data_IF_735986497187
#
_entry.id   IF_735986497187
#
_cell.length_a   1.000
_cell.length_b   1.000
_cell.length_c   1.000
_cell.angle_alpha   90.00
_cell.angle_beta   90.00
_cell.angle_gamma   90.00
#
_symmetry.space_group_name_H-M   'P 1'
#
loop_
_entity.id
_entity.type
_entity.pdbx_description
1 polymer ?
#
# COMPACT_ATOMS: atom_id res chain seq x y z
N UNK A 1 4.52 -5.68 1.13
CA UNK A 1 4.56 -4.95 -0.01
C UNK A 1 4.81 -6.40 -0.94
N UNK A 2 4.86 -6.34 -2.27
CA UNK A 2 4.78 -7.26 -3.53
C UNK A 2 6.32 -7.65 -3.13
N UNK A 3 6.66 -9.18 -3.36
CA UNK A 3 7.79 -9.67 -3.86
C UNK A 3 8.68 -8.77 -4.56
N UNK A 4 8.58 -7.94 -5.51
CA UNK A 4 9.02 -7.60 -6.65
C UNK A 4 9.43 -5.93 -6.03
N UNK A 5 9.04 -5.23 -5.01
CA UNK A 5 9.57 -3.75 -4.98
C UNK A 5 11.15 -3.36 -4.81
N UNK A 6 12.31 -4.56 -4.15
CA UNK A 6 13.45 -3.84 -3.84
C UNK A 6 14.03 -5.16 -5.16
N UNK A 7 13.34 -6.50 -5.38
CA UNK A 7 14.30 -6.99 -6.44
C UNK A 7 13.40 -7.37 -7.57
N UNK A 8 14.21 -6.72 -8.85
CA UNK A 8 13.47 -6.90 -10.03
C UNK A 8 14.54 -8.32 -10.26
N UNK A 9 13.48 -9.00 -10.78
CA UNK A 9 13.36 -10.58 -11.36
C UNK A 9 14.46 -10.39 -12.90
N UNK A 10 14.90 -11.48 -12.93
CA UNK A 10 15.39 -11.70 -14.57
C UNK A 10 13.74 -12.14 -14.93
N UNK A 11 14.31 -12.10 -16.68
CA UNK A 11 13.37 -12.03 -17.53
C UNK A 11 13.13 -14.16 -17.30
N UNK A 12 14.03 -14.59 -17.29
CA UNK A 12 13.26 -16.20 -17.89
C UNK A 12 13.03 -16.90 -15.95
N UNK A 13 13.20 -16.10 -14.75
CA UNK A 13 12.57 -16.13 -13.45
C UNK A 13 11.20 -16.08 -13.83
N UNK A 14 11.29 -14.48 -14.52
CA UNK A 14 9.90 -14.22 -13.90
C UNK A 14 8.87 -15.05 -15.04
N UNK A 15 9.50 -15.44 -15.64
CA UNK A 15 8.25 -16.13 -16.93
C UNK A 15 8.53 -17.60 -16.54
N UNK A 16 9.82 -18.19 -15.77
CA UNK A 16 9.02 -19.36 -15.21
C UNK A 16 7.92 -19.50 -14.30
N UNK A 17 7.97 -17.99 -13.09
CA UNK A 17 7.07 -17.87 -11.99
C UNK A 17 5.57 -18.03 -12.68
N UNK A 18 5.43 -16.83 -13.85
CA UNK A 18 3.95 -17.30 -13.99
C UNK A 18 3.94 -18.18 -15.32
N UNK A 19 4.57 -19.43 -15.45
CA UNK A 19 4.01 -20.65 -15.87
C UNK A 19 3.28 -21.27 -15.45
N UNK A 20 4.29 -21.17 -14.31
CA UNK A 20 4.19 -22.15 -12.73
C UNK A 20 2.66 -21.38 -11.77
N UNK A 21 2.34 -20.19 -12.07
CA UNK A 21 1.15 -19.80 -11.23
C UNK A 21 0.13 -20.18 -12.45
N UNK A 22 0.70 -20.11 -13.84
CA UNK A 22 -0.77 -20.30 -14.82
C UNK A 22 -0.79 -21.92 -14.80
N UNK A 23 0.09 -22.93 -14.58
CA UNK A 23 -0.48 -23.98 -14.65
C UNK A 23 -1.20 -24.27 -13.27
N UNK A 24 -0.70 -23.80 -12.22
CA UNK A 24 -2.09 -24.05 -10.77
C UNK A 24 -3.24 -22.58 -10.88
N UNK A 25 -3.63 -22.20 -11.47
CA UNK A 25 -4.67 -21.62 -11.64
C UNK A 25 -5.98 -22.30 -11.97
N UNK A 26 -6.12 -23.60 -12.87
CA UNK A 26 -7.08 -23.93 -12.51
C UNK A 26 -7.61 -24.80 -11.22
N UNK A 27 -6.65 -25.73 -10.85
CA UNK A 27 -6.95 -26.52 -9.54
C UNK A 27 -7.35 -25.63 -8.40
N UNK A 28 -6.62 -24.19 -8.26
CA UNK A 28 -7.03 -23.15 -7.26
C UNK A 28 -8.57 -22.76 -7.53
N UNK A 29 -9.16 -22.61 -8.61
CA UNK A 29 -10.27 -22.19 -9.27
C UNK A 29 -10.77 -23.56 -8.61
N UNK A 30 -10.84 -24.35 -9.05
CA UNK A 30 -11.66 -25.62 -8.79
C UNK A 30 -11.97 -26.07 -7.03
N UNK A 31 -10.74 -25.76 -6.46
CA UNK A 31 -10.62 -25.65 -4.58
C UNK A 31 -11.33 -24.20 -4.02
N UNK A 32 -11.60 -23.28 -4.96
CA UNK A 32 -12.37 -22.43 -4.31
C UNK A 32 -14.07 -22.87 -4.47
N UNK A 33 -13.62 -23.31 -5.67
CA UNK A 33 -15.59 -23.54 -6.45
C UNK A 33 -16.27 -24.25 -5.48
N UNK A 34 -15.27 -25.48 -5.13
CA UNK A 34 -15.84 -26.66 -4.23
C UNK A 34 -16.04 -26.49 -2.60
N UNK A 35 -15.22 -24.89 -2.36
CA UNK A 35 -15.51 -24.61 -0.91
C UNK A 35 -14.15 -25.85 -0.43
N UNK A 36 -13.15 -26.34 -0.89
CA UNK A 36 -11.91 -26.73 -0.23
C UNK A 36 -11.10 -26.24 0.64
N UNK A 37 -10.74 -26.30 2.01
CA UNK A 37 -10.40 -25.61 2.93
C UNK A 37 -9.15 -26.25 2.96
N UNK A 38 -8.01 -25.74 1.84
CA UNK A 38 -6.80 -25.95 2.11
C UNK A 38 -5.61 -24.97 2.79
N UNK A 39 -5.42 -25.28 4.49
CA UNK A 39 -4.58 -24.63 5.04
C UNK A 39 -3.27 -24.94 5.08
N UNK A 40 -2.95 -24.42 4.04
CA UNK A 40 -1.28 -23.82 4.19
C UNK A 40 -0.97 -23.73 5.71
N UNK A 41 -0.16 -25.13 6.57
CA UNK A 41 0.47 -24.90 7.74
C UNK A 41 1.27 -24.46 7.78
N UNK A 42 1.73 -23.33 8.43
CA UNK A 42 3.33 -22.73 8.54
C UNK A 42 4.01 -23.44 9.65
N UNK A 43 5.25 -23.26 9.81
CA UNK A 43 6.98 -23.55 10.85
C UNK A 43 6.00 -22.18 11.97
N UNK A 44 7.06 -23.12 12.91
CA UNK A 44 6.86 -21.85 13.90
C UNK A 44 7.60 -20.49 13.78
N UNK A 45 8.28 -20.23 12.61
CA UNK A 45 8.97 -18.63 12.27
C UNK A 45 7.88 -18.54 11.73
N UNK A 46 6.48 -18.69 10.76
CA UNK A 46 6.03 -18.27 9.83
C UNK A 46 5.07 -18.05 11.01
N UNK A 47 4.54 -18.45 11.87
CA UNK A 47 3.57 -17.99 13.02
C UNK A 47 3.96 -17.44 13.62
N UNK A 48 5.31 -16.78 13.78
CA UNK A 48 6.07 -16.22 14.72
C UNK A 48 5.77 -14.47 14.01
N UNK A 49 6.30 -14.44 12.09
CA UNK A 49 6.27 -13.72 11.80
C UNK A 49 4.74 -13.33 12.09
N UNK A 50 3.69 -14.26 11.71
CA UNK A 50 2.41 -13.43 11.42
C UNK A 50 2.29 -12.49 12.56
N UNK A 51 2.64 -12.66 13.78
CA UNK A 51 2.31 -11.80 14.67
C UNK A 51 3.10 -11.01 14.89
N UNK A 52 4.34 -10.69 14.14
CA UNK A 52 5.14 -9.61 14.20
C UNK A 52 4.34 -8.51 13.55
N UNK A 53 3.92 -9.43 11.94
CA UNK A 53 3.22 -8.54 10.72
C UNK A 53 2.01 -7.39 11.17
N UNK A 54 1.24 -8.06 12.51
CA UNK A 54 0.15 -7.94 13.09
C UNK A 54 0.56 -6.52 13.71
N UNK A 55 1.57 -6.28 14.40
CA UNK A 55 2.20 -5.55 15.37
C UNK A 55 1.90 -4.04 14.46
N UNK A 56 2.65 -4.34 12.93
CA UNK A 56 2.80 -3.45 11.72
C UNK A 56 1.29 -2.77 11.74
N UNK A 57 0.45 -3.26 12.06
CA UNK A 57 -1.05 -2.34 11.95
C UNK A 57 -1.10 -1.78 13.17
N UNK A 58 -0.53 -1.91 13.88
CA UNK A 58 -0.52 -0.75 14.89
C UNK A 58 0.33 0.35 14.91
N UNK A 59 1.08 -0.17 14.58
CA UNK A 59 2.53 1.17 14.32
C UNK A 59 1.79 2.16 13.05
N UNK A 60 0.59 1.60 11.89
CA UNK A 60 0.26 2.48 11.09
C UNK A 60 -0.98 3.71 11.41
N UNK A 61 -1.48 3.23 12.72
CA UNK A 61 -1.82 4.22 13.34
C UNK A 61 -1.44 4.96 14.18
N UNK A 62 -0.23 4.95 14.78
CA UNK A 62 1.21 5.90 14.82
C UNK A 62 1.21 6.35 14.18
N UNK A 63 1.89 6.53 12.97
CA UNK A 63 2.74 6.60 11.68
C UNK A 63 1.21 7.84 11.14
N UNK A 64 0.57 6.88 10.60
CA UNK A 64 -1.50 7.62 10.74
C UNK A 64 -0.95 9.39 11.14
N UNK A 65 -0.86 9.19 12.40
CA UNK A 65 -0.77 10.67 13.37
C UNK A 65 0.05 12.09 12.68
N UNK A 66 1.29 11.28 12.44
CA UNK A 66 2.03 12.16 11.85
C UNK A 66 2.79 12.51 10.73
N UNK A 67 1.47 12.55 10.10
CA UNK A 67 0.70 12.95 8.74
C UNK A 67 0.58 14.42 8.86
N UNK A 68 0.72 15.09 7.69
CA UNK A 68 0.98 17.13 7.98
C UNK A 68 0.25 17.49 6.52
N UNK A 69 -0.15 18.49 6.61
CA UNK A 69 -0.42 19.35 5.32
C UNK A 69 0.26 20.63 5.01
N UNK A 70 1.65 20.83 4.20
CA UNK A 70 2.29 21.97 4.12
C UNK A 70 1.20 23.16 3.22
N UNK A 71 1.55 24.30 3.45
CA UNK A 71 1.57 25.13 2.89
C UNK A 71 0.74 25.68 2.22
N UNK A 72 1.46 24.38 0.63
CA UNK A 72 1.11 24.09 -0.46
C UNK A 72 -0.59 23.91 -0.89
N UNK A 73 -1.11 23.28 0.73
CA UNK A 73 -2.21 22.99 0.52
C UNK A 73 -3.66 23.65 0.07
N UNK A 74 -4.34 23.32 -0.57
CA UNK A 74 -5.25 24.54 -1.32
C UNK A 74 -6.59 23.54 -0.71
N UNK A 75 -6.64 23.12 0.12
CA UNK A 75 -7.66 22.47 0.86
C UNK A 75 -8.88 22.35 -0.10
N UNK A 76 -8.56 21.29 -1.38
CA UNK A 76 -9.44 20.49 -1.71
C UNK A 76 -10.23 19.71 -1.31
N UNK A 77 -9.72 19.10 -0.27
CA UNK A 77 -10.52 17.93 0.57
C UNK A 77 -10.45 16.16 -0.30
N UNK A 78 -9.92 16.28 -1.40
CA UNK A 78 -9.85 14.90 -1.89
C UNK A 78 -9.04 13.70 -1.27
N UNK A 79 -8.20 13.91 -0.27
CA UNK A 79 -7.27 13.11 0.81
C UNK A 79 -8.50 12.95 1.63
N UNK A 80 -9.27 13.63 2.18
CA UNK A 80 -10.36 13.27 2.89
C UNK A 80 -11.51 12.25 2.22
N UNK A 81 -11.93 12.68 0.90
CA UNK A 81 -13.25 12.11 0.50
C UNK A 81 -12.73 10.60 0.19
N UNK A 82 -11.18 10.59 0.07
CA UNK A 82 -10.83 9.24 -0.76
C UNK A 82 -10.15 8.32 0.43
N UNK A 83 -10.26 8.36 1.46
CA UNK A 83 -9.56 7.82 2.78
C UNK A 83 -10.58 7.01 3.28
N UNK A 84 -9.89 5.31 2.95
CA UNK A 84 -10.95 4.34 2.77
C UNK A 84 -11.38 4.25 4.75
N UNK A 85 -10.80 4.56 5.81
CA UNK A 85 -10.88 4.88 7.08
C UNK A 85 -11.35 6.08 7.73
N UNK A 86 -11.86 6.75 6.69
CA UNK A 86 -12.42 8.09 7.08
C UNK A 86 -11.34 9.07 8.30
N UNK A 87 -9.90 8.66 8.06
CA UNK A 87 -8.71 9.17 9.25
C UNK A 87 -8.82 10.39 9.14
N UNK A 88 -9.26 11.66 7.86
CA UNK A 88 -8.76 12.81 7.84
C UNK A 88 -9.65 13.84 8.09
N UNK A 89 -9.95 14.84 8.72
CA UNK A 89 -11.13 15.37 9.04
C UNK A 89 -10.67 16.83 8.23
N UNK A 90 -11.57 17.40 7.04
CA UNK A 90 -11.32 18.44 6.40
C UNK A 90 -11.82 19.47 7.12
N UNK A 91 -11.58 20.35 7.99
CA UNK A 91 -12.04 21.43 8.20
C UNK A 91 -10.85 22.96 7.85
N UNK A 92 -11.03 23.72 8.85
CA UNK A 92 -10.05 25.06 8.68
C UNK A 92 -8.42 24.56 8.13
N UNK A 93 -7.98 23.65 8.94
CA UNK A 93 -6.66 22.50 8.70
C UNK A 93 -7.32 21.18 8.67
N UNK A 94 -6.67 20.29 7.81
CA UNK A 94 -6.62 19.05 7.68
C UNK A 94 -6.14 18.11 9.17
N UNK A 95 -6.40 17.62 9.67
CA UNK A 95 -6.50 17.07 10.97
C UNK A 95 -5.83 15.02 10.57
N UNK A 96 -4.91 14.68 10.96
CA UNK A 96 -5.03 13.06 10.58
C UNK A 96 -5.59 12.55 11.83
N UNK A 97 -6.57 11.81 12.05
CA UNK A 97 -7.18 11.21 13.48
C UNK A 97 -6.18 9.31 13.58
N UNK A 98 -6.48 8.87 14.59
CA UNK A 98 -5.53 7.52 14.95
C UNK A 98 -6.87 6.47 14.30
N UNK A 99 -6.93 6.46 12.94
CA UNK A 99 -7.41 5.27 12.11
C UNK A 99 -7.25 4.95 10.77
N UNK A 100 -5.77 5.32 10.59
CA UNK A 100 -4.97 4.98 9.12
C UNK A 100 -4.43 3.94 9.32
N UNK A 101 -4.62 3.09 7.81
CA UNK A 101 -4.18 1.79 7.46
C UNK A 101 -2.73 2.42 6.55
N UNK A 102 -1.64 3.35 7.01
CA UNK A 102 -0.49 3.45 5.86
C UNK A 102 -1.05 3.30 4.14
N UNK A 103 -2.30 3.06 3.93
CA UNK A 103 -2.22 3.11 2.56
C UNK A 103 -2.17 4.20 1.01
N UNK A 104 -1.59 4.70 1.85
CA UNK A 104 -0.71 6.11 1.28
C UNK A 104 -1.45 6.63 -0.28
N UNK A 105 -2.86 6.58 -0.19
CA UNK A 105 -3.54 7.51 -0.98
C UNK A 105 -3.91 8.60 -0.74
N UNK A 106 -3.52 9.40 0.23
CA UNK A 106 -3.26 10.46 0.97
C UNK A 106 -2.44 11.22 -0.16
N UNK A 107 -1.47 11.14 0.14
CA UNK A 107 0.17 10.99 0.11
C UNK A 107 -0.27 11.34 -2.32
N UNK A 108 -0.61 10.01 -2.87
CA UNK A 108 -0.05 10.18 -4.09
C UNK A 108 -1.46 10.87 -4.54
N UNK A 109 -2.87 11.40 -3.83
CA UNK A 109 -3.85 11.57 -4.68
C UNK A 109 -3.37 13.46 -4.75
N UNK A 110 -2.70 13.60 -3.51
CA UNK A 110 -2.97 15.48 -3.44
C UNK A 110 -2.16 16.07 -4.99
N UNK A 111 -3.18 17.01 -5.69
CA UNK A 111 -2.41 17.29 -6.64
C UNK A 111 -1.74 18.20 -6.46
N UNK A 112 -1.42 18.50 -5.33
CA UNK A 112 -0.73 20.01 -4.99
C UNK A 112 0.90 19.28 -4.10
N UNK A 113 0.68 17.47 -4.43
CA UNK A 113 2.20 17.11 -3.42
C UNK A 113 2.18 17.64 -1.50
N UNK A 114 0.87 18.15 -1.23
CA UNK A 114 1.05 18.68 0.06
C UNK A 114 1.21 18.64 1.23
N UNK A 115 0.96 17.32 1.29
CA UNK A 115 0.77 15.78 2.48
C UNK A 115 2.37 15.12 3.01
N UNK A 116 2.60 15.20 4.07
CA UNK A 116 4.14 15.11 4.58
C UNK A 116 4.18 13.99 5.81
N UNK A 117 4.87 13.69 5.95
CA UNK A 117 5.24 12.47 7.62
C UNK A 117 6.43 13.74 7.89
N UNK A 118 5.91 13.99 9.25
CA UNK A 118 7.41 14.48 10.26
C UNK A 118 8.48 13.33 10.42
N UNK A 119 9.56 13.63 10.96
CA UNK A 119 11.00 13.06 11.15
C UNK A 119 10.90 12.22 12.11
N UNK A 120 11.43 11.09 12.02
CA UNK A 120 12.48 9.89 11.91
C UNK A 120 11.68 9.69 10.44
N UNK A 121 10.66 9.22 10.45
CA UNK A 121 9.46 8.93 8.92
C UNK A 121 9.48 9.65 8.17
N UNK A 122 10.52 10.02 7.18
CA UNK A 122 10.17 10.38 6.14
C UNK A 122 9.72 9.33 4.82
N UNK A 123 8.56 9.43 4.15
CA UNK A 123 7.77 8.44 3.28
C UNK A 123 8.83 8.97 1.95
N UNK A 124 9.29 8.15 1.49
CA UNK A 124 10.22 8.08 0.36
C UNK A 124 8.92 7.88 -1.57
N UNK A 125 8.79 8.88 -1.83
CA UNK A 125 7.80 8.64 -2.28
C UNK A 125 8.64 7.74 -3.61
N UNK A 126 7.62 6.69 -4.42
CA UNK A 126 8.51 6.00 -5.16
C UNK A 126 7.94 6.20 -6.86
N UNK A 127 7.82 7.92 -6.96
CA UNK A 127 6.77 8.18 -8.72
C UNK A 127 7.94 7.78 -9.67
N UNK A 128 9.54 7.56 -9.75
CA UNK A 128 10.40 7.41 -10.67
C UNK A 128 10.96 6.40 -10.78
N UNK A 129 10.60 5.37 -10.02
CA UNK A 129 11.49 3.87 -9.82
C UNK A 129 10.68 3.00 -10.51
N UNK A 130 9.50 2.61 -11.13
CA UNK A 130 9.32 2.09 -12.11
C UNK A 130 8.89 2.81 -13.78
N UNK A 131 9.53 2.55 -14.78
CA UNK A 131 9.26 3.08 -16.10
C UNK A 131 8.06 2.03 -16.44
N UNK A 132 6.97 2.74 -15.90
CA UNK A 132 5.58 2.27 -16.36
C UNK A 132 5.18 3.76 -17.31
N UNK A 133 5.24 3.57 -18.37
CA UNK A 133 5.28 4.04 -19.54
C UNK A 133 3.77 4.30 -19.46
N UNK A 134 2.81 3.16 -19.50
CA UNK A 134 1.19 2.71 -19.51
C UNK A 134 0.67 3.37 -18.67
N UNK A 135 1.14 3.74 -16.86
CA UNK A 135 0.41 4.14 -15.85
C UNK A 135 1.08 5.51 -15.28
N UNK A 136 2.11 6.51 -16.42
CA UNK A 136 1.80 7.93 -16.64
C UNK A 136 0.22 8.56 -16.94
N UNK A 137 -0.55 7.74 -17.51
CA UNK A 137 -1.62 8.03 -18.26
C UNK A 137 -3.08 8.90 -16.93
N UNK A 138 -2.41 9.72 -16.38
CA UNK A 138 -3.23 10.34 -15.15
C UNK A 138 -1.92 11.31 -14.12
N UNK A 139 -0.62 11.38 -14.46
CA UNK A 139 0.11 12.52 -14.03
C UNK A 139 0.38 13.97 -15.08
N UNK A 140 -0.62 14.25 -15.60
CA UNK A 140 -0.42 15.65 -16.34
C UNK A 140 -2.06 16.09 -15.74
N UNK A 141 -1.18 17.37 -15.18
CA UNK A 141 -1.32 18.67 -14.86
C UNK A 141 -0.90 18.69 -13.31
#
# INVERSE_FOLDING_TARGET
MPSNFAIQYDEPTAAAYLAAATAAAPQIAHEIATGALTKRTGGAFSKFMHLVGRAEWFGSVFIGKLFYADRNCNHCGLCAKSCPNHNIANGAHLRFKWHCGLCMRCLYLCPRHAIHVHQPFTFISFDEWYKNEELAVGRKQ
#
